data_IF_907007938291
#
_entry.id   IF_907007938291
#
_cell.length_a   1.000
_cell.length_b   1.000
_cell.length_c   1.000
_cell.angle_alpha   90.00
_cell.angle_beta   90.00
_cell.angle_gamma   90.00
#
_symmetry.space_group_name_H-M   'P 1'
#
loop_
_entity.id
_entity.type
_entity.pdbx_description
1 polymer ?
#
# COMPACT_ATOMS: atom_id res chain seq x y z
N UNK A 1 6.22 32.42 -22.87
CA UNK A 1 5.86 31.65 -22.27
C UNK A 1 4.82 32.26 -21.23
N UNK A 2 3.91 32.08 -20.61
CA UNK A 2 2.93 32.60 -19.12
C UNK A 2 4.25 32.68 -18.29
N UNK A 3 3.64 33.71 -17.57
CA UNK A 3 4.53 34.56 -16.11
C UNK A 3 4.32 33.00 -14.81
N UNK A 4 4.50 32.13 -14.90
CA UNK A 4 4.23 31.40 -13.79
C UNK A 4 3.86 32.32 -12.14
N UNK A 5 2.97 31.96 -11.88
CA UNK A 5 2.70 32.82 -10.70
C UNK A 5 3.49 31.67 -9.75
N UNK A 6 4.52 32.49 -8.56
CA UNK A 6 5.34 31.63 -8.09
C UNK A 6 4.53 31.15 -6.56
N UNK A 7 3.51 32.41 -5.76
CA UNK A 7 2.78 31.88 -5.07
C UNK A 7 1.99 30.92 -5.67
N UNK A 8 0.80 30.80 -6.10
CA UNK A 8 0.36 29.68 -6.61
C UNK A 8 1.37 28.00 -6.61
N UNK A 9 1.83 28.33 -7.38
CA UNK A 9 2.96 27.24 -8.02
C UNK A 9 3.66 26.12 -6.66
N UNK A 10 3.64 27.53 -5.51
CA UNK A 10 4.31 26.67 -4.19
C UNK A 10 2.72 26.52 -3.21
N UNK A 11 1.71 26.46 -3.12
CA UNK A 11 0.52 26.33 -2.99
C UNK A 11 0.18 24.82 -3.11
N UNK A 12 0.67 24.33 -5.06
CA UNK A 12 -0.03 23.40 -5.55
C UNK A 12 1.56 22.38 -5.02
N UNK A 13 2.95 22.81 -4.38
CA UNK A 13 3.48 22.07 -3.98
C UNK A 13 3.66 21.42 -2.89
N UNK A 14 3.05 22.34 -1.90
CA UNK A 14 2.38 22.02 -0.47
C UNK A 14 1.43 20.86 -0.59
N UNK A 15 0.63 20.96 -1.18
CA UNK A 15 -0.52 20.80 -1.22
C UNK A 15 0.17 18.79 -1.73
N UNK A 16 0.81 18.58 -2.52
CA UNK A 16 1.05 17.47 -3.47
C UNK A 16 2.33 16.87 -2.17
N UNK A 17 2.68 18.07 -1.47
CA UNK A 17 4.11 17.44 -0.30
C UNK A 17 3.07 16.64 0.85
N UNK A 18 1.88 17.34 1.26
CA UNK A 18 0.41 17.22 2.76
C UNK A 18 0.15 15.60 2.10
N UNK A 19 -0.12 15.58 0.43
CA UNK A 19 -0.45 14.31 0.22
C UNK A 19 0.42 13.10 0.58
N UNK A 20 1.85 13.24 -0.01
CA UNK A 20 3.03 12.19 0.24
C UNK A 20 2.60 12.07 1.73
N UNK A 21 3.14 12.91 2.14
CA UNK A 21 3.35 12.62 3.60
C UNK A 21 2.20 11.77 4.42
N UNK A 22 0.77 11.97 4.19
CA UNK A 22 0.31 11.37 4.48
C UNK A 22 -0.16 9.72 4.36
N UNK A 23 0.14 9.46 2.72
CA UNK A 23 0.66 7.99 2.19
C UNK A 23 1.71 7.70 2.63
N UNK A 24 2.44 8.00 2.48
CA UNK A 24 3.60 7.25 3.52
C UNK A 24 3.68 7.19 4.76
N UNK A 25 3.47 7.96 6.08
CA UNK A 25 2.70 7.84 7.28
C UNK A 25 1.71 6.46 7.46
N UNK A 26 0.90 6.26 6.29
CA UNK A 26 -0.31 5.73 6.38
C UNK A 26 0.26 3.74 6.23
N UNK A 27 1.32 3.95 4.49
CA UNK A 27 2.34 2.48 4.58
C UNK A 27 2.79 2.44 5.73
N UNK A 28 3.35 3.20 6.08
CA UNK A 28 4.38 2.60 7.40
C UNK A 28 3.88 2.50 8.44
N UNK A 29 2.52 2.89 8.85
CA UNK A 29 1.29 2.49 9.61
C UNK A 29 1.25 0.81 8.82
N UNK A 30 0.88 0.76 8.32
CA UNK A 30 0.31 -0.95 7.42
C UNK A 30 1.18 -1.53 7.57
N UNK A 31 2.64 -1.14 7.07
CA UNK A 31 3.78 -2.08 6.96
C UNK A 31 3.91 -3.06 8.53
N UNK A 32 3.60 -2.53 9.91
CA UNK A 32 3.78 -3.36 10.76
C UNK A 32 2.56 -4.23 10.94
N UNK A 33 1.44 -4.11 10.36
CA UNK A 33 0.34 -5.64 10.57
C UNK A 33 0.78 -6.40 9.19
N UNK A 34 1.00 -5.68 7.82
CA UNK A 34 0.89 -6.66 6.80
C UNK A 34 1.89 -7.64 6.83
N UNK A 35 1.45 -8.76 6.19
CA UNK A 35 2.00 -10.15 6.11
C UNK A 35 3.63 -10.18 5.20
N UNK A 36 4.76 -10.30 6.07
CA UNK A 36 5.63 -9.71 4.88
C UNK A 36 6.08 -10.84 4.53
N UNK A 37 5.31 -12.40 4.45
CA UNK A 37 5.65 -13.05 3.29
C UNK A 37 4.24 -13.66 2.45
N UNK A 38 3.62 -12.52 2.32
CA UNK A 38 2.31 -12.45 1.37
C UNK A 38 3.12 -11.36 -0.19
N UNK A 39 2.49 -12.19 -1.08
CA UNK A 39 3.23 -11.42 -2.59
C UNK A 39 2.09 -10.73 -3.07
N UNK A 40 2.42 -10.27 -4.40
CA UNK A 40 1.95 -9.42 -4.92
C UNK A 40 0.94 -10.28 -5.92
N UNK A 41 0.46 -11.41 -5.86
CA UNK A 41 -0.37 -12.60 -6.22
C UNK A 41 -1.02 -12.55 -5.16
N UNK A 42 -1.19 -12.60 -3.73
CA UNK A 42 -1.96 -12.89 -2.41
C UNK A 42 -1.34 -14.38 -2.08
N UNK A 43 -0.10 -14.96 -2.60
CA UNK A 43 0.85 -16.37 -2.84
C UNK A 43 1.59 -15.63 -0.91
N UNK A 44 1.85 -16.81 -0.22
CA UNK A 44 2.71 -17.05 0.72
C UNK A 44 3.53 -17.66 0.37
N UNK A 45 4.97 -16.69 1.02
CA UNK A 45 6.38 -17.45 0.77
C UNK A 45 7.21 -18.18 2.34
N UNK A 46 6.48 -18.00 2.94
CA UNK A 46 7.02 -18.34 4.12
C UNK A 46 7.24 -19.84 4.22
N UNK A 47 8.33 -19.93 4.68
CA UNK A 47 8.80 -21.68 5.18
C UNK A 47 8.09 -22.28 6.00
N UNK A 48 7.36 -21.59 6.80
CA UNK A 48 6.13 -22.35 8.23
C UNK A 48 4.99 -22.22 8.02
N UNK A 49 4.61 -23.18 8.96
CA UNK A 49 3.19 -22.90 9.05
C UNK A 49 2.12 -21.53 9.95
N UNK A 50 1.42 -20.53 9.25
CA UNK A 50 0.96 -19.68 9.93
C UNK A 50 -0.53 -19.99 9.44
N UNK A 51 -1.66 -19.03 10.65
CA UNK A 51 -2.99 -19.19 10.74
C UNK A 51 -3.26 -18.81 9.47
N UNK A 52 -3.04 -17.94 8.32
CA UNK A 52 -3.44 -17.24 7.24
C UNK A 52 -2.78 -18.39 6.20
N UNK A 53 -1.96 -18.87 6.38
CA UNK A 53 -1.66 -19.77 5.14
C UNK A 53 -2.71 -20.84 4.73
N UNK A 54 -3.02 -20.89 3.74
CA UNK A 54 -4.25 -21.89 2.79
C UNK A 54 -3.36 -22.96 2.13
N UNK A 55 -4.31 -24.27 1.65
CA UNK A 55 -3.80 -25.28 1.24
C UNK A 55 -3.04 -24.44 -0.01
N UNK A 56 -2.10 -25.14 -0.89
CA UNK A 56 -1.61 -24.82 -2.40
C UNK A 56 -2.66 -25.98 -3.42
N UNK A 57 -2.59 -25.06 -4.71
CA UNK A 57 -3.59 -25.77 -5.16
C UNK A 57 -3.03 -27.20 -6.04
N UNK A 58 -1.86 -27.30 -6.23
CA UNK A 58 -0.83 -28.39 -6.97
C UNK A 58 0.70 -28.49 -6.36
N UNK A 59 1.39 -29.40 -6.71
CA UNK A 59 2.61 -29.61 -6.59
C UNK A 59 3.63 -28.38 -7.26
N UNK A 60 4.03 -27.47 -6.52
CA UNK A 60 4.89 -26.21 -6.92
C UNK A 60 4.23 -25.12 -6.66
N UNK A 61 3.13 -25.35 -6.53
CA UNK A 61 2.46 -23.60 -5.93
C UNK A 61 2.61 -23.35 -4.63
N UNK A 62 3.26 -21.93 -4.65
CA UNK A 62 2.51 -21.31 -3.51
C UNK A 62 1.31 -21.23 -2.72
N UNK A 63 1.05 -21.63 -1.54
CA UNK A 63 0.28 -21.53 -1.02
C UNK A 63 -0.57 -20.39 -0.89
N UNK A 64 -1.67 -19.79 -1.01
CA UNK A 64 -2.36 -18.65 -1.15
C UNK A 64 -2.38 -18.52 0.98
N UNK A 65 -2.34 -17.44 0.81
CA UNK A 65 -2.68 -16.17 2.12
C UNK A 65 -3.81 -15.89 2.65
N UNK A 66 -4.89 -15.94 2.93
CA UNK A 66 -6.25 -15.49 3.56
C UNK A 66 -6.34 -14.11 4.78
N UNK A 67 -4.63 -13.42 4.47
CA UNK A 67 -4.54 -12.25 5.24
C UNK A 67 -5.15 -11.15 4.62
N UNK A 68 -5.91 -10.66 5.57
CA UNK A 68 -6.40 -8.61 4.91
C UNK A 68 -4.98 -7.78 4.74
N UNK A 69 -5.56 -7.31 3.26
CA UNK A 69 -4.20 -6.68 2.91
C UNK A 69 -5.57 -5.66 2.32
N UNK A 70 -6.58 -4.89 2.59
CA UNK A 70 -7.45 -4.12 2.18
C UNK A 70 -6.87 -2.39 2.32
N UNK A 71 -5.94 -2.42 0.97
CA UNK A 71 -5.54 -1.09 0.87
C UNK A 71 -6.29 -0.07 0.16
N UNK A 72 -7.05 0.96 0.95
CA UNK A 72 -7.81 1.73 -0.09
C UNK A 72 -7.79 3.08 0.67
N UNK A 73 -6.64 4.11 -0.47
CA UNK A 73 -6.43 4.99 -1.02
C UNK A 73 -7.18 5.92 -1.14
N UNK A 74 -8.57 5.63 -1.36
CA UNK A 74 -9.72 6.72 -2.58
C UNK A 74 -9.69 7.98 -1.43
N UNK A 75 -9.64 7.47 -0.03
CA UNK A 75 -9.83 8.75 0.75
C UNK A 75 -8.87 9.75 0.98
N UNK A 76 -7.40 9.80 0.58
CA UNK A 76 -6.74 10.50 0.17
C UNK A 76 -6.81 11.11 -0.51
N UNK A 77 -7.34 10.88 -1.83
CA UNK A 77 -7.76 11.78 -3.04
C UNK A 77 -9.02 12.16 -3.38
N UNK A 78 -9.70 12.27 -2.17
CA UNK A 78 -11.01 12.64 -2.64
C UNK A 78 -11.73 13.87 -1.42
N UNK A 79 -10.74 14.69 -1.21
CA UNK A 79 -11.19 16.09 -0.01
C UNK A 79 -11.65 16.78 -0.99
N UNK A 80 -12.99 16.74 -0.22
CA UNK A 80 -14.16 17.90 -0.77
C UNK A 80 -13.78 19.26 -0.93
#
# INVERSE_FOLDING_TARGET
>A
MQKIDKEELQKRLDQITDLFASLVTHADHQSTWRCPYKNRYDQCTAHFGCRNQLKAGGKGELPLCAGDDKLNYRSAWNTQ
#
